data_IF_046586419669
#
_entry.id   IF_046586419669
#
_cell.length_a   1.000
_cell.length_b   1.000
_cell.length_c   1.000
_cell.angle_alpha   90.00
_cell.angle_beta   90.00
_cell.angle_gamma   90.00
#
_symmetry.space_group_name_H-M   'P 1'
#
loop_
_entity.id
_entity.type
_entity.pdbx_description
1 polymer ?
#
# COMPACT_ATOMS: atom_id res chain seq x y z
N UNK A 1 -5.68 4.78 -4.76
CA UNK A 1 -4.83 3.99 -5.39
C UNK A 1 -4.79 3.41 -7.11
N UNK A 2 -5.65 2.56 -7.27
CA UNK A 2 -5.99 1.84 -8.84
C UNK A 2 -5.91 3.20 -10.10
N UNK A 3 -6.57 3.82 -9.56
CA UNK A 3 -6.93 4.85 -10.67
C UNK A 3 -5.53 5.35 -11.13
N UNK A 4 -4.85 6.00 -9.95
CA UNK A 4 -3.39 6.76 -10.10
C UNK A 4 -2.84 6.43 -10.71
N UNK A 5 -2.04 4.90 -9.94
CA UNK A 5 -1.17 3.86 -10.22
C UNK A 5 -1.38 3.09 -11.74
N UNK A 6 -2.45 2.83 -12.10
CA UNK A 6 -2.76 2.82 -14.17
C UNK A 6 -2.41 3.67 -14.69
N UNK A 7 -3.11 4.87 -13.92
CA UNK A 7 -2.38 6.33 -14.82
C UNK A 7 -0.68 6.29 -15.07
N UNK A 8 0.45 5.94 -14.11
CA UNK A 8 1.91 5.74 -13.74
C UNK A 8 2.25 4.85 -14.69
N UNK A 9 1.48 3.87 -14.56
CA UNK A 9 1.74 2.61 -15.92
C UNK A 9 1.98 2.75 -16.96
N UNK A 10 1.52 4.22 -17.37
CA UNK A 10 1.48 4.19 -19.05
C UNK A 10 2.34 5.12 -19.43
N UNK A 11 3.25 5.69 -18.27
CA UNK A 11 4.50 6.20 -18.68
C UNK A 11 5.86 5.85 -18.04
N UNK A 12 5.71 5.05 -16.99
CA UNK A 12 6.95 4.03 -16.39
C UNK A 12 7.24 2.90 -16.49
N UNK A 13 7.95 2.46 -16.45
CA UNK A 13 8.04 0.85 -16.23
C UNK A 13 7.42 0.37 -14.83
N UNK A 14 7.31 -1.22 -14.43
CA UNK A 14 6.55 -1.90 -13.74
C UNK A 14 8.21 -1.86 -12.41
N UNK A 15 8.97 -1.62 -12.74
CA UNK A 15 10.20 -1.64 -11.86
C UNK A 15 10.09 -0.06 -11.26
N UNK A 16 10.19 0.73 -11.89
CA UNK A 16 10.40 1.91 -11.16
C UNK A 16 8.49 1.80 -10.42
N UNK A 17 7.37 1.77 -11.21
CA UNK A 17 6.22 1.66 -10.29
C UNK A 17 6.50 0.85 -8.48
N UNK A 18 7.16 -0.82 -8.67
CA UNK A 18 7.60 -1.26 -7.73
C UNK A 18 8.59 -0.31 -6.39
N UNK A 19 9.43 0.23 -6.48
CA UNK A 19 10.24 0.66 -5.89
C UNK A 19 9.59 1.83 -4.91
N UNK A 20 8.64 2.70 -5.97
CA UNK A 20 7.51 3.87 -5.49
C UNK A 20 6.38 3.19 -4.43
N UNK A 21 6.24 2.19 -4.62
CA UNK A 21 5.19 1.38 -4.15
C UNK A 21 6.13 1.18 -3.15
N UNK A 22 6.89 0.55 -2.75
CA UNK A 22 7.66 0.50 -1.74
C UNK A 22 7.60 1.48 -0.34
N UNK A 23 7.24 2.77 -0.60
CA UNK A 23 6.65 3.70 0.86
C UNK A 23 5.62 3.07 0.83
N UNK A 24 4.47 2.36 0.61
CA UNK A 24 2.97 2.01 0.63
C UNK A 24 2.74 1.60 2.26
N UNK A 25 3.78 0.57 2.65
CA UNK A 25 3.84 0.25 4.10
C UNK A 25 3.84 1.20 5.44
N UNK A 26 5.06 2.05 5.36
CA UNK A 26 5.25 3.05 6.16
C UNK A 26 4.53 4.36 5.84
N UNK A 27 3.68 4.10 5.09
CA UNK A 27 2.29 5.69 4.78
C UNK A 27 1.38 4.82 4.90
N UNK A 28 1.01 3.44 5.44
CA UNK A 28 -0.21 3.21 6.12
C UNK A 28 -0.13 3.04 7.60
N UNK A 29 1.15 2.64 8.21
CA UNK A 29 1.57 2.96 9.44
C UNK A 29 1.24 4.18 9.94
N UNK A 30 1.45 5.48 9.23
CA UNK A 30 1.57 6.80 9.77
C UNK A 30 -0.36 6.88 9.65
N UNK A 31 -1.31 6.83 9.01
CA UNK A 31 -2.35 6.75 8.71
C UNK A 31 -3.24 5.74 10.17
N UNK A 32 -2.60 4.57 9.74
CA UNK A 32 -2.98 3.62 11.34
C UNK A 32 -2.91 4.62 12.35
N UNK A 33 -1.79 5.07 13.11
CA UNK A 33 -1.36 5.80 13.91
C UNK A 33 -1.75 6.77 14.28
N UNK A 34 -2.08 7.83 13.09
CA UNK A 34 -2.81 8.91 13.03
C UNK A 34 -4.27 8.73 13.65
N UNK A 35 -5.19 7.40 13.18
CA UNK A 35 -6.61 7.25 13.65
C UNK A 35 -6.09 6.84 14.77
N UNK A 36 -5.76 6.05 15.16
CA UNK A 36 -5.37 4.78 16.28
C UNK A 36 -4.98 6.35 17.54
N UNK A 37 -4.44 7.43 17.34
CA UNK A 37 -3.90 8.17 18.45
C UNK A 37 -3.08 8.21 18.22
N UNK A 38 -1.96 6.78 17.66
CA UNK A 38 -0.79 6.04 18.45
C UNK A 38 0.34 7.28 18.21
N UNK A 39 1.14 7.35 19.28
CA UNK A 39 2.55 8.30 18.85
C UNK A 39 3.94 7.17 18.41
N UNK A 40 4.01 7.13 16.79
CA UNK A 40 5.32 6.59 16.36
C UNK A 40 6.32 6.66 16.62
N UNK A 41 7.52 5.96 17.01
CA UNK A 41 8.76 5.93 17.66
C UNK A 41 9.26 6.90 16.72
N UNK A 42 10.42 7.68 17.23
CA UNK A 42 11.66 8.82 16.84
C UNK A 42 12.36 7.67 15.42
N UNK A 43 12.34 6.32 15.48
CA UNK A 43 12.71 5.19 14.46
C UNK A 43 12.32 5.24 13.34
N UNK A 44 10.74 5.22 14.09
CA UNK A 44 9.84 4.77 12.84
C UNK A 44 9.86 6.41 11.99
N UNK A 45 9.99 7.51 12.53
CA UNK A 45 9.69 8.93 11.92
C UNK A 45 11.30 8.91 11.15
N UNK A 46 12.73 8.65 11.09
CA UNK A 46 13.35 8.85 10.76
C UNK A 46 13.58 7.35 9.36
N UNK A 47 12.68 6.53 9.48
CA UNK A 47 12.78 5.83 8.99
C UNK A 47 11.94 6.11 7.40
N UNK A 48 10.82 6.50 8.05
CA UNK A 48 9.97 7.42 7.07
C UNK A 48 10.40 7.99 6.07
N UNK A 49 11.69 9.23 6.97
CA UNK A 49 12.04 10.75 6.15
C UNK A 49 13.19 9.53 5.29
N UNK A 50 13.97 8.90 5.65
CA UNK A 50 15.10 8.11 5.04
C UNK A 50 14.40 7.07 3.51
N UNK A 51 13.19 6.50 3.99
CA UNK A 51 12.73 5.75 2.87
C UNK A 51 12.22 6.60 1.89
N UNK A 52 11.79 7.81 2.07
CA UNK A 52 10.82 9.02 1.37
C UNK A 52 11.88 9.46 0.52
N UNK A 53 12.96 9.51 1.02
CA UNK A 53 14.13 10.52 0.27
C UNK A 53 14.85 9.33 -0.46
N UNK A 54 15.11 8.10 0.02
CA UNK A 54 15.57 7.22 -0.89
C UNK A 54 14.75 6.85 -2.40
N UNK A 55 13.32 6.85 -2.21
CA UNK A 55 11.78 6.37 -3.39
C UNK A 55 12.24 8.10 -4.01
N UNK A 56 12.50 9.37 -3.28
CA UNK A 56 12.42 10.82 -4.24
C UNK A 56 13.67 11.02 -5.63
N UNK A 57 14.96 10.34 -4.52
CA UNK A 57 16.19 9.79 -5.22
C UNK A 57 16.17 9.38 -6.43
N UNK A 58 15.47 8.00 -6.30
CA UNK A 58 15.62 7.05 -7.51
C UNK A 58 14.39 7.68 -8.50
N UNK A 59 13.24 8.52 -8.23
CA UNK A 59 12.61 9.09 -9.14
C UNK A 59 13.20 9.82 -10.31
N UNK A 60 13.94 10.88 -9.53
CA UNK A 60 14.97 11.75 -9.69
C UNK A 60 15.96 11.54 -10.58
N UNK A 61 16.81 10.20 -10.27
CA UNK A 61 17.70 9.25 -11.19
C UNK A 61 17.45 9.05 -12.42
N UNK A 62 15.77 8.00 -12.38
CA UNK A 62 15.20 7.28 -13.67
C UNK A 62 14.81 8.90 -14.18
N UNK A 63 14.61 9.76 -13.83
CA UNK A 63 13.76 10.50 -14.68
C UNK A 63 14.83 11.67 -14.98
N UNK A 64 16.22 11.12 -14.82
CA UNK A 64 17.10 12.50 -15.92
C UNK A 64 17.70 13.53 -15.20
N UNK A 65 17.34 13.47 -13.79
CA UNK A 65 17.72 14.77 -12.52
C UNK A 65 16.18 15.41 -12.47
N UNK A 66 15.19 14.96 -12.49
CA UNK A 66 13.64 15.41 -12.42
C UNK A 66 12.55 14.53 -11.91
N UNK A 67 11.78 14.85 -11.49
CA UNK A 67 10.31 14.07 -11.04
C UNK A 67 9.71 13.66 -12.41
N UNK A 68 9.18 12.90 -12.80
CA UNK A 68 8.25 12.68 -14.60
C UNK A 68 7.07 13.04 -13.43
N UNK A 69 6.10 13.15 -14.35
CA UNK A 69 4.60 13.32 -13.94
C UNK A 69 4.02 12.34 -13.75
N UNK A 70 4.63 10.92 -14.39
CA UNK A 70 4.33 9.86 -13.28
C UNK A 70 3.97 9.43 -11.87
N UNK A 71 5.28 9.67 -11.46
CA UNK A 71 5.58 9.77 -9.55
C UNK A 71 4.45 10.64 -9.39
N UNK A 72 4.42 11.48 -9.69
CA UNK A 72 3.08 12.06 -8.83
C UNK A 72 1.94 11.38 -9.01
N UNK A 73 1.92 10.79 -9.85
CA UNK A 73 0.62 9.76 -9.68
C UNK A 73 0.55 8.85 -9.19
N UNK A 74 1.68 8.06 -8.55
CA UNK A 74 2.28 7.10 -7.83
C UNK A 74 2.49 7.48 -6.84
N UNK A 75 2.34 9.03 -6.07
CA UNK A 75 2.65 9.61 -5.08
C UNK A 75 0.99 9.47 -4.30
N UNK A 76 0.05 9.48 -5.62
CA UNK A 76 -1.15 10.25 -5.25
C UNK A 76 -1.73 8.37 -4.66
N UNK A 77 -0.65 7.75 -5.57
CA UNK A 77 -1.64 6.01 -5.51
C UNK A 77 -1.27 5.66 -4.01
N UNK A 78 0.07 5.90 -3.60
CA UNK A 78 0.44 5.78 -2.09
C UNK A 78 -0.01 6.05 -1.07
N UNK A 79 -0.35 7.40 -1.31
CA UNK A 79 -0.99 8.13 -0.09
C UNK A 79 -2.40 7.45 -0.17
N UNK A 80 -3.07 7.64 -1.46
CA UNK A 80 -4.64 7.16 -1.49
C UNK A 80 -4.71 5.72 -0.99
N UNK A 81 -3.92 4.81 -1.53
CA UNK A 81 -3.63 3.38 -1.26
C UNK A 81 -3.45 3.12 0.50
N UNK A 82 -1.93 3.83 1.02
CA UNK A 82 -2.20 3.83 3.00
C UNK A 82 -3.48 4.31 3.23
N UNK A 83 -4.07 5.04 3.12
CA UNK A 83 -5.02 6.18 3.48
C UNK A 83 -6.37 4.46 3.69
N UNK A 84 -7.14 4.44 2.44
CA UNK A 84 -7.48 2.69 2.14
C UNK A 84 -7.06 2.13 2.95
N UNK A 85 -6.31 1.74 3.04
CA UNK A 85 -5.68 -0.11 4.01
C UNK A 85 -5.96 0.50 5.67
N UNK A 86 -5.25 1.65 5.93
CA UNK A 86 -5.41 1.83 7.66
C UNK A 86 -7.14 1.55 7.80
N UNK A 87 -7.86 2.67 6.91
CA UNK A 87 -9.58 2.34 7.33
C UNK A 87 -9.97 1.19 7.10
N UNK A 88 -9.36 0.57 5.53
CA UNK A 88 -10.15 -1.14 5.34
C UNK A 88 -9.68 -2.24 6.23
N UNK A 89 -8.41 -2.04 6.59
CA UNK A 89 -8.14 -2.75 8.27
C UNK A 89 -9.01 -2.88 9.53
N UNK A 90 -8.94 -1.12 9.74
CA UNK A 90 -9.97 -1.23 10.62
C UNK A 90 -11.61 -1.72 10.51
N UNK A 91 -12.36 -1.24 9.54
CA UNK A 91 -13.33 -1.69 8.91
C UNK A 91 -13.09 -3.41 8.89
N UNK A 92 -12.23 -4.01 8.50
CA UNK A 92 -11.98 -5.65 8.09
C UNK A 92 -12.56 -6.27 9.08
N UNK A 93 -12.31 -5.66 10.55
CA UNK A 93 -12.15 -6.40 12.05
C UNK A 93 -13.57 -6.27 12.68
N UNK A 94 -14.31 -5.41 11.96
CA UNK A 94 -16.06 -5.06 12.34
C UNK A 94 -16.67 -5.95 11.17
N UNK A 95 -16.61 -5.55 9.80
CA UNK A 95 -17.54 -6.09 8.54
C UNK A 95 -17.30 -7.76 8.52
N UNK A 96 -15.75 -7.57 8.95
CA UNK A 96 -15.42 -8.98 7.67
C UNK A 96 -14.69 -8.55 6.56
N UNK A 97 -13.54 -9.36 5.97
CA UNK A 97 -13.00 -8.96 4.60
C UNK A 97 -13.82 -9.00 3.74
N UNK A 98 -14.60 -9.79 3.14
CA UNK A 98 -15.50 -9.58 2.04
C UNK A 98 -16.86 -8.63 2.04
N UNK A 99 -17.30 -8.29 3.12
CA UNK A 99 -18.61 -7.24 3.36
C UNK A 99 -17.52 -5.44 2.93
N UNK A 100 -16.09 -5.86 3.86
CA UNK A 100 -15.40 -4.73 3.68
C UNK A 100 -15.26 -4.15 1.86
N UNK A 101 -14.75 -5.25 1.27
CA UNK A 101 -14.43 -4.58 -0.12
C UNK A 101 -15.38 -4.83 -0.80
N UNK A 102 -16.84 -5.72 -0.81
CA UNK A 102 -17.91 -5.34 -1.09
C UNK A 102 -18.52 -4.07 -1.03
N UNK A 103 -18.66 -3.70 0.19
CA UNK A 103 -19.42 -2.43 0.44
C UNK A 103 -18.75 -1.09 -0.31
N UNK A 104 -16.89 -1.12 -0.54
CA UNK A 104 -16.16 -0.70 -0.73
C UNK A 104 -16.45 -0.06 -2.29
N UNK A 105 -16.67 -1.62 -3.14
CA UNK A 105 -16.93 -1.22 -4.63
C UNK A 105 -18.37 -0.77 -4.58
N UNK A 106 -19.56 -1.21 -3.89
CA UNK A 106 -20.78 -0.60 -4.04
C UNK A 106 -20.93 1.18 -3.55
N UNK A 107 -20.28 1.30 -2.86
CA UNK A 107 -20.09 2.99 -2.49
C UNK A 107 -19.70 3.63 -3.29
N UNK A 108 -18.44 3.09 -4.04
CA UNK A 108 -18.01 3.84 -4.85
C UNK A 108 -18.66 4.14 -5.99
N UNK A 109 -19.41 3.51 -6.98
CA UNK A 109 -20.19 2.85 -7.98
C UNK A 109 -20.81 4.18 -8.52
N UNK A 110 -21.96 5.02 -7.39
CA UNK A 110 -22.22 6.42 -8.15
C UNK A 110 -20.69 7.43 -8.59
N UNK A 111 -19.89 6.94 -7.85
CA UNK A 111 -19.03 8.06 -8.52
C UNK A 111 -18.21 7.40 -9.74
N UNK A 112 -18.15 5.96 -9.80
CA UNK A 112 -17.30 5.64 -10.87
C UNK A 112 -18.13 5.35 -12.16
N UNK A 113 -19.61 4.82 -11.61
CA UNK A 113 -20.29 4.81 -12.73
C UNK A 113 -20.30 5.77 -13.98
N UNK A 114 -20.29 7.21 -14.07
CA UNK A 114 -20.27 8.48 -14.74
C UNK A 114 -18.86 8.44 -15.63
N UNK A 115 -18.11 8.48 -14.63
CA UNK A 115 -16.54 8.31 -14.72
C UNK A 115 -15.79 7.07 -15.90
N UNK A 116 -16.32 5.99 -15.61
CA UNK A 116 -16.34 5.03 -16.69
C UNK A 116 -17.19 5.08 -17.99
N UNK A 117 -18.41 5.52 -17.82
CA UNK A 117 -19.71 5.73 -18.71
C UNK A 117 -19.28 7.13 -19.76
N UNK A 118 -18.78 7.77 -19.28
CA UNK A 118 -18.26 9.26 -20.29
C UNK A 118 -16.56 8.32 -20.79
N UNK A 119 -15.52 8.03 -19.97
CA UNK A 119 -14.27 7.49 -20.42
C UNK A 119 -14.63 6.18 -21.82
N UNK A 120 -15.58 5.38 -21.98
CA UNK A 120 -16.18 4.21 -22.42
C UNK A 120 -16.81 5.25 -23.50
N UNK A 121 -17.46 6.37 -23.74
CA UNK A 121 -17.91 6.82 -24.40
C UNK A 121 -16.55 7.79 -25.24
N UNK A 122 -16.25 8.70 -24.78
CA UNK A 122 -14.70 8.88 -25.20
C UNK A 122 -13.92 8.24 -26.46
N UNK A 123 -13.54 7.05 -25.75
CA UNK A 123 -12.52 6.42 -26.10
C UNK A 123 -12.92 5.06 -26.86
N UNK A 124 -14.50 5.09 -27.30
CA UNK A 124 -15.11 4.00 -28.11
C UNK A 124 -14.63 3.23 -28.98
N UNK A 125 -13.94 3.85 -30.05
CA UNK A 125 -13.66 2.95 -31.29
C UNK A 125 -12.25 2.27 -30.74
N UNK A 126 -11.49 2.91 -29.74
CA UNK A 126 -9.98 1.80 -29.34
C UNK A 126 -11.10 0.59 -28.14
N UNK A 127 -11.74 1.16 -27.88
CA UNK A 127 -12.15 -0.32 -26.87
C UNK A 127 -12.67 -1.22 -27.44
N UNK A 128 -13.68 -0.77 -28.50
CA UNK A 128 -14.34 -1.70 -29.55
C UNK A 128 -13.37 -2.21 -30.73
N UNK A 129 -11.89 -2.11 -30.63
CA UNK A 129 -10.90 -2.69 -30.89
C UNK A 129 -9.93 -3.41 -29.97
N UNK A 130 -10.12 -3.63 -29.09
CA UNK A 130 -9.84 -4.33 -28.03
C UNK A 130 -9.20 -5.94 -28.23
N UNK A 131 -8.09 -5.97 -28.58
CA UNK A 131 -7.71 -7.60 -28.56
C UNK A 131 -8.86 -8.47 -27.13
N UNK A 132 -8.88 -9.96 -27.88
CA UNK A 132 -9.05 -10.91 -26.63
C UNK A 132 -8.26 -10.50 -25.48
N UNK A 133 -7.04 -10.82 -25.87
CA UNK A 133 -6.13 -10.54 -24.29
C UNK A 133 -6.40 -8.98 -23.56
N UNK A 134 -6.64 -7.96 -24.51
CA UNK A 134 -7.12 -7.34 -23.49
C UNK A 134 -8.02 -7.48 -22.43
N UNK A 135 -8.98 -7.89 -23.63
CA UNK A 135 -10.33 -8.10 -21.72
C UNK A 135 -10.29 -9.47 -21.29
N UNK A 136 -8.93 -10.28 -21.65
CA UNK A 136 -8.73 -11.42 -20.39
C UNK A 136 -8.08 -10.38 -19.42
N UNK A 137 -6.95 -10.02 -19.78
CA UNK A 137 -6.09 -8.74 -18.65
C UNK A 137 -7.01 -8.06 -18.06
N UNK A 138 -7.72 -7.20 -18.23
CA UNK A 138 -9.41 -6.66 -17.98
C UNK A 138 -9.69 -7.30 -16.89
N UNK A 139 -10.40 -8.67 -17.55
CA UNK A 139 -10.77 -9.63 -16.38
C UNK A 139 -10.35 -10.33 -14.78
N UNK A 140 -8.86 -10.41 -15.60
CA UNK A 140 -7.50 -11.10 -14.67
C UNK A 140 -7.57 -9.98 -13.66
N UNK A 141 -7.11 -9.22 -13.59
CA UNK A 141 -6.76 -8.07 -13.03
C UNK A 141 -8.18 -7.19 -12.20
N UNK A 142 -9.27 -7.39 -12.66
CA UNK A 142 -10.51 -7.31 -12.36
C UNK A 142 -11.11 -7.68 -11.20
N UNK A 143 -10.90 -9.12 -11.57
CA UNK A 143 -11.77 -10.44 -10.73
C UNK A 143 -10.96 -10.93 -9.99
N UNK A 144 -9.85 -11.33 -9.88
CA UNK A 144 -8.91 -12.26 -9.53
C UNK A 144 -7.73 -11.01 -8.67
N UNK A 145 -6.81 -10.55 -9.57
CA UNK A 145 -6.34 -9.69 -8.43
C UNK A 145 -6.43 -8.45 -8.11
N UNK A 146 -7.73 -8.20 -8.24
CA UNK A 146 -8.39 -7.00 -7.19
C UNK A 146 -9.45 -7.21 -5.96
N UNK A 147 -10.23 -8.49 -6.72
CA UNK A 147 -11.57 -8.68 -5.94
C UNK A 147 -11.30 -9.75 -5.06
N UNK A 148 -10.84 -10.92 -5.60
CA UNK A 148 -10.69 -11.85 -5.32
C UNK A 148 -9.22 -12.02 -4.16
N UNK A 149 -8.04 -11.41 -4.62
CA UNK A 149 -7.28 -10.99 -4.19
C UNK A 149 -7.40 -9.44 -2.48
N UNK A 150 -8.55 -8.87 -2.55
CA UNK A 150 -8.43 -8.28 -1.77
C UNK A 150 -9.40 -8.67 -0.55
N UNK A 151 -9.92 -9.67 -1.28
CA UNK A 151 -11.13 -10.54 -0.09
C UNK A 151 -9.18 -10.93 0.85
N UNK A 152 -8.75 -11.88 0.61
CA UNK A 152 -7.43 -12.08 1.47
C UNK A 152 -7.03 -11.15 1.83
N UNK A 153 -6.60 -10.37 1.27
CA UNK A 153 -5.98 -9.11 1.95
C UNK A 153 -6.33 -8.99 3.11
N UNK A 154 -7.55 -7.91 3.06
CA UNK A 154 -8.69 -8.01 4.37
C UNK A 154 -8.60 -8.92 5.32
N UNK A 155 -9.22 -10.05 4.77
CA UNK A 155 -9.14 -11.36 5.75
C UNK A 155 -8.10 -10.89 6.48
N UNK A 156 -6.93 -11.50 5.93
CA UNK A 156 -5.61 -11.63 6.34
C UNK A 156 -5.34 -10.48 7.47
N UNK A 157 -5.70 -9.06 7.20
CA UNK A 157 -5.55 -7.61 8.29
C UNK A 157 -6.40 -8.38 9.14
N UNK A 158 -7.52 -8.43 8.94
CA UNK A 158 -8.28 -8.72 10.08
C UNK A 158 -8.17 -10.13 11.42
N UNK A 159 -7.24 -10.80 10.46
CA UNK A 159 -6.97 -12.60 11.27
C UNK A 159 -5.40 -12.14 11.97
N UNK A 160 -4.67 -10.87 11.01
CA UNK A 160 -3.26 -10.86 11.87
C UNK A 160 -2.65 -9.44 11.95
N UNK A 161 -3.83 -8.35 12.10
CA UNK A 161 -3.45 -7.32 12.45
C UNK A 161 -2.69 -6.85 11.12
N UNK A 162 -3.16 -5.20 10.47
CA UNK A 162 -2.39 -4.35 10.01
C UNK A 162 -0.75 -4.26 10.15
N UNK A 163 -0.10 -4.74 11.57
CA UNK A 163 1.32 -4.70 11.97
C UNK A 163 1.86 -5.56 11.22
N UNK A 164 1.66 -7.45 10.97
CA UNK A 164 1.89 -8.17 11.01
C UNK A 164 1.99 -8.55 9.06
N UNK A 165 0.75 -8.31 8.34
CA UNK A 165 0.19 -8.42 7.76
C UNK A 165 0.95 -7.62 6.49
N UNK A 166 0.78 -6.28 6.71
CA UNK A 166 1.66 -5.28 5.69
C UNK A 166 3.13 -5.32 6.04
N UNK A 167 3.91 -6.20 6.72
CA UNK A 167 5.13 -6.91 6.39
C UNK A 167 5.57 -7.83 5.25
N UNK A 168 4.15 -8.40 4.59
CA UNK A 168 4.20 -9.28 3.34
C UNK A 168 4.60 -8.60 2.29
N UNK A 169 3.77 -7.44 2.13
CA UNK A 169 3.69 -6.68 1.19
C UNK A 169 5.19 -5.81 1.24
N UNK A 170 6.00 -6.26 2.06
CA UNK A 170 7.46 -5.80 1.22
C UNK A 170 8.33 -6.73 0.64
N UNK A 171 7.78 -8.21 -0.01
CA UNK A 171 7.83 -9.20 -0.44
C UNK A 171 7.31 -8.37 -1.98
N UNK A 172 6.55 -7.63 -1.85
CA UNK A 172 5.60 -6.65 -3.63
C UNK A 172 6.29 -6.51 -4.13
N UNK A 173 7.37 -5.48 -3.71
CA UNK A 173 8.04 -4.94 -5.03
C UNK A 173 9.09 -5.85 -5.44
N UNK A 174 9.45 -7.06 -4.21
CA UNK A 174 10.58 -7.95 -5.80
C UNK A 174 9.81 -8.33 -6.69
N UNK A 175 8.40 -9.05 -6.06
CA UNK A 175 7.89 -10.42 -6.75
C UNK A 175 7.48 -8.73 -8.31
N UNK A 176 7.43 -7.60 -8.17
CA UNK A 176 6.90 -6.76 -9.46
C UNK A 176 8.35 -6.69 -10.17
N UNK A 177 9.42 -6.43 -9.87
CA UNK A 177 10.46 -6.54 -10.23
C UNK A 177 10.95 -7.36 -10.76
N UNK A 178 11.11 -8.64 -10.26
CA UNK A 178 10.73 -10.24 -10.97
C UNK A 178 9.89 -10.69 -12.23
N UNK A 179 8.66 -10.00 -12.25
CA UNK A 179 7.71 -10.00 -12.73
C UNK A 179 8.22 -9.01 -14.00
N UNK A 180 8.54 -8.08 -13.91
CA UNK A 180 9.10 -6.80 -14.87
C UNK A 180 10.01 -7.44 -15.40
N UNK A 181 11.31 -8.34 -15.00
CA UNK A 181 12.25 -8.56 -15.80
C UNK A 181 11.75 -9.85 -16.49
N UNK A 182 11.00 -10.78 -16.19
CA UNK A 182 10.53 -12.23 -16.67
C UNK A 182 9.05 -12.03 -17.42
N UNK A 183 8.60 -10.84 -17.32
CA UNK A 183 7.02 -11.22 -18.18
C UNK A 183 7.55 -9.98 -19.57
N UNK A 184 7.46 -9.14 -18.16
CA UNK A 184 7.82 -7.56 -19.36
C UNK A 184 8.98 -7.54 -19.92
N UNK A 185 10.28 -8.53 -19.82
CA UNK A 185 11.61 -8.26 -20.04
C UNK A 185 12.17 -7.12 -19.97
N UNK A 186 11.91 -6.05 -18.74
CA UNK A 186 12.22 -4.92 -18.62
C UNK A 186 13.61 -5.17 -18.18
N UNK A 187 14.40 -4.12 -18.44
CA UNK A 187 16.13 -4.23 -18.28
C UNK A 187 15.70 -4.05 -16.15
N UNK A 188 16.39 -4.77 -15.89
CA UNK A 188 16.86 -4.31 -14.48
C UNK A 188 18.25 -4.23 -14.08
N UNK A 189 18.67 -2.76 -14.09
CA UNK A 189 20.22 -2.18 -13.37
C UNK A 189 20.60 -2.45 -12.31
N UNK A 190 21.78 -2.25 -11.86
CA UNK A 190 22.65 -2.85 -10.34
C UNK A 190 21.58 -1.09 -9.92
N UNK A 191 21.96 -0.52 -9.97
CA UNK A 191 21.20 0.62 -9.33
C UNK A 191 20.00 0.70 -8.72
N UNK A 192 18.90 0.10 -9.77
CA UNK A 192 17.50 -0.03 -9.47
C UNK A 192 17.09 -0.90 -8.38
N UNK A 193 17.89 -2.10 -8.24
CA UNK A 193 17.95 -3.13 -7.68
C UNK A 193 18.48 -3.05 -5.90
N UNK A 194 19.51 -1.92 -6.23
CA UNK A 194 20.42 -1.13 -4.86
C UNK A 194 19.09 -0.21 -4.44
N UNK A 195 18.60 0.31 -5.25
CA UNK A 195 17.44 1.32 -4.73
C UNK A 195 16.50 0.43 -3.95
N UNK A 196 15.56 -0.45 -4.57
CA UNK A 196 14.86 -1.63 -4.06
C UNK A 196 14.92 -2.11 -2.73
N UNK A 197 16.30 -2.54 -2.57
CA UNK A 197 16.89 -3.29 -1.12
C UNK A 197 17.03 -2.41 -0.21
N UNK A 198 17.57 -1.17 -0.89
CA UNK A 198 17.33 0.13 0.57
C UNK A 198 16.25 0.37 0.98
N UNK A 199 15.19 0.64 0.30
CA UNK A 199 14.17 1.39 0.36
C UNK A 199 13.30 0.16 1.39
N UNK A 200 13.10 -1.21 0.86
CA UNK A 200 12.86 -1.90 1.07
C UNK A 200 13.41 -2.11 2.89
N UNK A 201 14.74 -2.32 2.75
CA UNK A 201 15.45 -2.33 4.33
C UNK A 201 15.16 -1.14 5.35
N UNK A 202 14.93 -0.25 4.93
CA UNK A 202 14.41 1.31 5.30
C UNK A 202 12.78 0.88 6.42
N UNK A 203 12.29 0.65 5.28
CA UNK A 203 10.46 0.13 5.58
C UNK A 203 10.40 -1.10 6.44
N UNK A 204 11.43 -1.89 6.66
CA UNK A 204 11.37 -3.00 6.87
C UNK A 204 11.43 -3.06 8.93
N UNK A 205 12.86 -1.63 9.10
CA UNK A 205 13.42 -1.33 9.94
C UNK A 205 12.23 -0.10 10.62
N UNK A 206 11.70 1.02 10.04
CA UNK A 206 10.59 1.73 10.08
C UNK A 206 9.33 0.69 10.49
N UNK A 207 8.79 -0.26 9.78
CA UNK A 207 7.65 -1.07 10.33
C UNK A 207 7.55 -1.68 11.88
N UNK A 208 9.26 -2.20 12.15
CA UNK A 208 9.68 -3.24 13.27
C UNK A 208 9.43 -1.63 14.08
N UNK A 209 10.12 -0.43 13.98
CA UNK A 209 10.16 0.50 14.99
C UNK A 209 8.46 1.14 15.11
N UNK A 210 7.49 0.88 14.85
CA UNK A 210 6.49 1.31 14.89
C UNK A 210 5.72 0.21 15.81
N UNK A 211 6.16 -1.04 15.88
CA UNK A 211 5.54 -1.92 16.88
C UNK A 211 5.74 -1.86 18.05
N UNK A 212 7.03 -1.69 18.06
CA UNK A 212 7.31 -1.87 19.58
C UNK A 212 7.03 -0.86 20.45
N UNK A 213 6.07 -0.08 20.22
CA UNK A 213 5.55 1.21 21.37
C UNK A 213 4.04 1.18 21.49
N UNK A 214 3.64 0.31 20.69
CA UNK A 214 1.88 -0.32 21.08
C UNK A 214 1.81 -0.87 22.44
N UNK A 215 3.03 -1.53 23.53
CA UNK A 215 2.35 -1.96 24.77
C UNK A 215 2.06 -1.20 25.70
N UNK A 216 0.90 -1.84 26.09
CA UNK A 216 0.14 -1.10 27.16
C UNK A 216 0.93 -0.83 28.26
N UNK A 217 1.43 0.44 29.12
CA UNK A 217 1.63 0.37 30.07
C UNK A 217 1.18 -1.05 31.22
N UNK A 218 2.13 -1.46 31.79
CA UNK A 218 1.77 -2.00 33.32
C UNK A 218 0.24 -1.56 34.23
N UNK A 219 -0.27 -2.40 34.50
CA UNK A 219 -1.44 -2.10 35.44
C UNK A 219 -0.78 -1.55 36.69
N UNK A 220 -1.49 -0.57 37.47
CA UNK A 220 -0.88 -0.04 38.42
C UNK A 220 -1.23 -0.71 39.78
N UNK A 221 0.11 -1.32 40.22
CA UNK A 221 0.29 -2.25 41.15
C UNK A 221 -0.84 -1.88 42.39
N UNK A 222 -1.62 -2.74 42.40
CA UNK A 222 -2.64 -2.99 43.45
C UNK A 222 -2.26 -2.66 44.95
N UNK A 223 -1.68 -1.77 45.89
CA UNK A 223 -1.38 -1.26 46.88
C UNK A 223 -1.47 -2.79 48.12
N UNK A 224 -0.55 -3.48 48.79
CA UNK A 224 -1.03 -4.27 49.46
C UNK A 224 -1.97 -3.96 50.63
N UNK A 225 -3.49 -4.76 50.73
CA UNK A 225 -4.20 -4.83 51.65
C UNK A 225 -3.57 -4.91 53.26
N UNK A 226 -3.46 -4.24 53.63
CA UNK A 226 -2.44 -4.06 55.39
C UNK A 226 -4.21 -4.58 56.04
N UNK A 227 -3.68 -5.78 56.75
CA UNK A 227 -4.76 -6.43 57.60
C UNK A 227 -5.08 -5.19 58.33
N UNK A 228 -6.33 -5.10 58.52
CA UNK A 228 -6.56 -4.16 59.85
C UNK A 228 -6.37 -4.18 61.08
N UNK A 229 -5.66 -3.14 61.97
CA UNK A 229 -6.17 -3.15 63.11
C UNK A 229 -7.06 -3.45 63.94
N UNK A 230 -7.59 -4.36 64.42
CA UNK A 230 -8.29 -4.48 65.69
C UNK A 230 -8.69 -3.68 66.69
N UNK A 231 -9.24 -2.58 66.88
CA UNK A 231 -9.21 -2.00 68.41
C UNK A 231 -10.47 -1.85 68.24
#
# INVERSE_FOLDING_TARGET
>A
FPLFSSLAMREVPASHGAIVIGLLPLATAVFAAWFGRERPSPAFWLSAVAGSALVVGFAVWQGAGGLQHADWYLFAAVVLGALGYAEGGKLSRELGGLETISWALVVSLPVLVPVVAWLTLRDLPSIAAASPRAWGGMAYVSVFSMFVGFLFWYAGLAKGGVARVGQIQLLQPFLTLAGGALILAEPLDVPTIAFAVAVIAVVALGRRAAVQQSAPAPAPETPPILPGRIH
#
